data_IF_356866013738
#
_entry.id   IF_356866013738
#
_cell.length_a   1.000
_cell.length_b   1.000
_cell.length_c   1.000
_cell.angle_alpha   90.00
_cell.angle_beta   90.00
_cell.angle_gamma   90.00
#
_symmetry.space_group_name_H-M   'P 1'
#
loop_
_entity.id
_entity.type
_entity.pdbx_description
1 polymer ?
#
# COMPACT_ATOMS: atom_id res chain seq x y z
N UNK A 1 6.14 6.24 -17.98
CA UNK A 1 4.91 6.12 -16.87
C UNK A 1 5.65 5.39 -15.74
N UNK A 2 5.15 5.56 -14.45
CA UNK A 2 5.61 5.05 -13.26
C UNK A 2 4.31 4.04 -13.06
N UNK A 3 4.37 2.83 -12.69
CA UNK A 3 3.61 1.33 -12.22
C UNK A 3 4.47 1.03 -10.97
N UNK A 4 3.38 1.37 -9.74
CA UNK A 4 3.63 0.88 -8.56
C UNK A 4 2.80 -0.50 -8.38
N UNK A 5 3.27 -1.22 -7.76
CA UNK A 5 2.91 -2.81 -7.46
C UNK A 5 2.74 -3.30 -5.91
N UNK A 6 1.61 -3.54 -5.28
CA UNK A 6 1.35 -3.96 -4.31
C UNK A 6 1.05 -5.12 -4.05
N UNK A 7 1.83 -6.09 -4.07
CA UNK A 7 1.52 -7.57 -4.23
C UNK A 7 0.98 -8.20 -2.80
N UNK A 8 0.26 -9.02 -2.93
CA UNK A 8 -0.06 -10.04 -1.50
C UNK A 8 1.12 -10.37 -0.19
N UNK A 9 2.31 -10.62 -1.27
CA UNK A 9 3.71 -10.32 0.04
C UNK A 9 4.56 -9.12 0.08
N UNK A 10 5.01 -8.80 1.32
CA UNK A 10 5.63 -7.54 1.65
C UNK A 10 7.15 -7.98 1.04
N UNK A 11 7.49 -6.91 0.56
CA UNK A 11 9.07 -7.18 0.03
C UNK A 11 10.20 -7.60 0.96
N UNK A 12 11.41 -8.50 1.13
CA UNK A 12 12.23 -8.82 1.95
C UNK A 12 12.65 -8.00 2.43
N UNK A 13 12.98 -7.28 3.49
CA UNK A 13 13.18 -6.11 3.84
C UNK A 13 14.20 -6.41 4.68
N UNK A 14 15.24 -6.02 5.50
CA UNK A 14 16.03 -6.16 6.20
C UNK A 14 15.59 -5.77 7.98
N UNK A 15 15.20 -6.87 7.99
CA UNK A 15 13.95 -7.19 9.76
C UNK A 15 14.45 -6.39 10.78
N UNK A 16 15.60 -6.09 11.07
CA UNK A 16 16.46 -5.46 12.00
C UNK A 16 16.33 -3.95 11.82
N UNK A 17 16.02 -3.46 10.42
CA UNK A 17 16.25 -1.87 10.38
C UNK A 17 14.76 -1.78 10.70
N UNK A 18 14.49 -0.22 11.43
CA UNK A 18 13.34 0.70 11.69
C UNK A 18 12.68 0.52 10.33
N UNK A 19 11.54 0.51 10.61
CA UNK A 19 10.58 1.26 9.07
C UNK A 19 11.18 2.61 8.67
N UNK A 20 11.04 3.19 9.32
CA UNK A 20 11.41 4.67 8.62
C UNK A 20 12.74 4.36 7.75
N UNK A 21 13.70 3.80 8.14
CA UNK A 21 14.71 3.59 7.74
C UNK A 21 14.85 2.86 6.49
N UNK A 22 14.07 1.83 6.04
CA UNK A 22 13.24 0.80 5.27
C UNK A 22 13.01 1.49 4.29
N UNK A 23 11.89 2.34 4.32
CA UNK A 23 11.48 3.65 3.64
C UNK A 23 12.36 4.08 2.80
N UNK A 24 12.99 5.62 3.55
CA UNK A 24 14.30 6.26 3.26
C UNK A 24 15.55 6.11 2.45
N UNK A 25 15.46 4.87 2.80
CA UNK A 25 16.31 3.58 1.59
C UNK A 25 15.87 2.96 0.41
N UNK A 26 14.79 3.19 -0.03
CA UNK A 26 13.86 2.38 -0.45
C UNK A 26 13.92 3.86 -1.46
N UNK A 27 13.37 5.12 -1.09
CA UNK A 27 13.17 5.99 -1.51
C UNK A 27 14.51 6.48 -2.49
N UNK A 28 15.49 6.59 -1.38
CA UNK A 28 16.78 6.78 -2.24
C UNK A 28 17.32 6.04 -3.48
N UNK A 29 16.74 4.69 -3.33
CA UNK A 29 17.63 3.58 -4.52
C UNK A 29 16.36 4.36 -6.15
N UNK A 30 14.95 4.48 -5.11
CA UNK A 30 14.61 5.56 -6.90
C UNK A 30 15.04 7.00 -6.90
N UNK A 31 16.08 7.41 -6.70
CA UNK A 31 16.44 9.02 -6.63
C UNK A 31 15.23 10.04 -6.23
N UNK A 32 14.33 9.48 -5.18
CA UNK A 32 13.46 10.01 -4.64
C UNK A 32 13.02 10.44 -3.22
N UNK A 33 14.23 10.35 -2.63
CA UNK A 33 14.44 10.57 -0.98
C UNK A 33 13.52 12.38 -0.84
N UNK A 34 14.21 12.95 -1.57
CA UNK A 34 14.50 14.42 -1.62
C UNK A 34 13.22 15.03 -1.89
N UNK A 35 12.08 14.34 -2.72
CA UNK A 35 10.49 14.92 -3.22
C UNK A 35 9.36 14.56 -2.33
N UNK A 36 10.11 13.08 -1.82
CA UNK A 36 8.81 12.54 -1.43
C UNK A 36 8.75 13.00 0.06
N UNK A 37 6.99 12.59 0.71
CA UNK A 37 7.08 12.99 2.16
C UNK A 37 7.87 12.33 2.76
N UNK A 38 7.74 12.19 4.60
CA UNK A 38 8.60 11.36 5.31
C UNK A 38 7.31 10.65 5.43
N UNK A 39 7.97 9.25 6.19
CA UNK A 39 6.69 8.28 6.62
C UNK A 39 5.68 8.33 7.50
N UNK A 40 6.45 9.20 8.33
CA UNK A 40 5.21 10.00 9.28
C UNK A 40 4.31 10.81 8.92
N UNK A 41 4.59 11.38 8.01
CA UNK A 41 3.42 12.73 7.40
C UNK A 41 2.86 12.27 6.42
N UNK A 42 2.81 10.48 6.15
CA UNK A 42 1.81 9.90 5.27
C UNK A 42 0.76 9.67 6.13
N UNK A 43 1.22 9.16 7.63
CA UNK A 43 -0.44 8.91 8.79
C UNK A 43 -0.81 7.69 8.36
N UNK A 44 -0.16 6.50 7.38
CA UNK A 44 0.08 5.02 8.08
C UNK A 44 0.20 4.45 8.74
N UNK A 45 1.22 4.84 9.14
CA UNK A 45 1.75 4.07 10.44
C UNK A 45 1.81 5.43 11.47
N UNK A 46 1.62 4.81 12.59
CA UNK A 46 1.80 5.53 14.10
C UNK A 46 3.52 5.76 14.46
N UNK A 47 3.25 6.72 15.08
CA UNK A 47 4.66 7.24 15.54
C UNK A 47 5.90 6.68 15.85
N UNK A 48 5.60 5.68 16.91
CA UNK A 48 5.81 4.82 17.64
C UNK A 48 5.93 3.43 16.54
N UNK A 49 5.42 3.05 16.05
CA UNK A 49 5.70 2.04 14.85
C UNK A 49 6.71 2.76 13.30
N UNK A 50 6.77 3.87 13.27
CA UNK A 50 7.92 4.30 12.40
C UNK A 50 9.08 4.14 12.85
N UNK A 51 9.54 4.09 14.03
CA UNK A 51 11.24 3.80 14.66
C UNK A 51 10.96 2.32 15.24
N UNK A 52 9.69 1.39 14.90
CA UNK A 52 10.24 -0.07 15.19
C UNK A 52 11.09 -0.60 14.11
N UNK A 53 11.87 -1.38 14.31
CA UNK A 53 12.20 -2.81 13.93
C UNK A 53 10.83 -3.43 12.40
N UNK A 54 11.21 -3.24 11.46
CA UNK A 54 9.88 -4.00 10.24
C UNK A 54 9.68 -5.75 10.58
N UNK A 55 11.02 -6.33 11.34
CA UNK A 55 9.87 -7.41 12.02
C UNK A 55 9.48 -8.09 12.90
N UNK A 56 9.83 -6.67 13.53
CA UNK A 56 8.34 -6.67 14.70
C UNK A 56 7.18 -6.35 14.47
N UNK A 57 7.05 -5.35 13.59
CA UNK A 57 5.57 -5.02 13.20
C UNK A 57 4.57 -6.14 12.77
N UNK A 58 3.19 -5.49 13.16
CA UNK A 58 2.43 -6.20 12.53
C UNK A 58 2.07 -6.44 11.45
N UNK A 59 1.51 -8.01 10.71
CA UNK A 59 1.40 -7.65 9.21
C UNK A 59 0.44 -6.91 8.61
N UNK A 60 -0.66 -6.15 9.15
CA UNK A 60 -1.04 -5.26 8.62
C UNK A 60 -0.52 -3.86 8.82
N UNK A 61 1.05 -3.62 10.01
CA UNK A 61 1.16 -2.21 9.91
C UNK A 61 2.79 -2.43 8.63
N UNK A 62 2.81 -3.94 8.47
CA UNK A 62 3.91 -4.25 6.80
C UNK A 62 3.37 -4.13 5.60
N UNK A 63 2.26 -3.68 6.02
CA UNK A 63 1.19 -3.74 4.66
C UNK A 63 1.20 -2.68 4.28
N UNK A 64 1.10 -1.54 5.53
CA UNK A 64 0.61 -0.11 4.73
C UNK A 64 2.13 0.26 5.34
N UNK A 65 2.93 0.04 5.52
CA UNK A 65 4.43 0.50 5.26
C UNK A 65 4.77 0.37 3.59
N UNK A 66 4.23 -1.24 2.93
CA UNK A 66 4.61 -1.51 1.77
C UNK A 66 3.72 -0.08 0.43
N UNK A 67 2.62 -0.15 1.38
CA UNK A 67 1.43 0.72 0.94
C UNK A 67 1.99 2.00 0.66
N UNK A 68 2.81 2.73 1.66
CA UNK A 68 3.31 3.82 1.63
C UNK A 68 4.64 3.64 0.62
N UNK A 69 5.10 3.03 0.71
CA UNK A 69 6.55 2.90 0.09
C UNK A 69 6.07 3.27 -1.50
N UNK A 70 4.86 2.22 -2.13
CA UNK A 70 4.32 2.32 -3.16
C UNK A 70 4.22 3.80 -3.45
N UNK A 71 2.86 4.48 -2.91
CA UNK A 71 2.64 5.85 -3.09
C UNK A 71 4.06 6.80 -2.83
N UNK A 72 4.96 6.61 -2.06
CA UNK A 72 5.62 7.86 -1.84
C UNK A 72 6.81 7.98 -3.53
N UNK A 73 6.44 6.68 -4.33
CA UNK A 73 6.63 6.68 -5.46
C UNK A 73 6.50 7.65 -6.79
N UNK A 74 4.94 8.05 -6.14
CA UNK A 74 4.32 8.68 -7.19
C UNK A 74 4.04 8.61 -8.45
N UNK A 75 3.44 7.46 -8.24
CA UNK A 75 3.40 6.51 -9.21
C UNK A 75 2.16 6.94 -10.31
N UNK A 76 2.18 6.91 -11.51
CA UNK A 76 0.93 7.11 -12.40
C UNK A 76 -0.15 6.10 -12.18
N UNK A 77 0.16 4.61 -11.92
CA UNK A 77 -0.87 3.91 -11.77
C UNK A 77 -0.48 2.65 -10.48
N UNK A 78 -1.17 2.80 -9.41
CA UNK A 78 -0.66 1.46 -9.00
C UNK A 78 -1.89 0.67 -9.07
N UNK A 79 -0.93 -0.65 -8.95
CA UNK A 79 -1.75 -2.01 -8.82
C UNK A 79 -1.89 -2.17 -7.62
N UNK A 80 -3.12 -2.88 -6.89
CA UNK A 80 -2.92 -3.49 -5.82
C UNK A 80 -3.51 -5.43 -5.70
N UNK A 81 -3.10 -6.14 -5.63
CA UNK A 81 -3.52 -7.34 -5.04
C UNK A 81 -3.50 -7.41 -3.71
N UNK A 82 -5.02 -7.81 -3.41
CA UNK A 82 -5.73 -8.32 -2.44
C UNK A 82 -4.79 -7.63 -1.48
N UNK A 83 -5.06 -6.43 -1.35
CA UNK A 83 -4.60 -5.34 -0.59
C UNK A 83 -4.99 -5.35 1.13
N UNK A 84 -6.30 -6.22 1.26
CA UNK A 84 -6.81 -6.13 2.93
C UNK A 84 -6.66 -7.76 3.06
N UNK A 85 -6.35 -8.53 2.51
CA UNK A 85 -5.72 -9.51 3.23
C UNK A 85 -5.19 -9.86 4.28
N UNK A 86 -5.78 -10.65 5.19
CA UNK A 86 -5.25 -10.58 6.54
C UNK A 86 -5.57 -9.83 7.10
N UNK A 87 -6.05 -8.96 6.74
CA UNK A 87 -6.29 -7.21 7.86
C UNK A 87 -7.74 -7.02 8.76
N UNK A 88 -7.88 -6.39 9.78
CA UNK A 88 -8.93 -6.04 10.53
C UNK A 88 -10.00 -5.17 9.57
N UNK A 89 -10.88 -5.31 9.82
CA UNK A 89 -11.93 -4.05 8.90
C UNK A 89 -11.70 -2.79 9.39
N UNK A 90 -11.05 -2.43 10.46
CA UNK A 90 -10.60 -0.91 10.73
C UNK A 90 -9.24 -0.47 9.83
N UNK A 91 -8.24 -1.59 9.73
CA UNK A 91 -7.14 -1.68 8.61
C UNK A 91 -7.65 -1.61 7.12
N UNK A 92 -8.59 -2.19 6.75
CA UNK A 92 -9.12 -2.16 5.77
C UNK A 92 -10.07 -0.66 5.48
N UNK A 93 -10.49 -0.32 6.35
CA UNK A 93 -11.53 0.88 6.15
C UNK A 93 -9.84 2.01 5.59
N UNK A 94 -9.54 2.24 6.47
CA UNK A 94 -8.16 3.15 6.30
C UNK A 94 -7.50 2.90 5.15
N UNK A 95 -6.75 1.92 4.48
CA UNK A 95 -6.33 1.52 3.06
C UNK A 95 -7.62 2.14 2.20
N UNK A 96 -8.59 1.90 2.41
CA UNK A 96 -9.51 2.36 1.34
C UNK A 96 -9.55 3.75 1.07
N UNK A 97 -9.99 4.32 2.58
CA UNK A 97 -9.34 5.90 2.74
C UNK A 97 -8.40 6.94 2.19
N UNK A 98 -6.99 5.89 1.81
CA UNK A 98 -6.07 6.55 1.54
C UNK A 98 -6.00 6.09 -0.39
N UNK A 99 -6.67 4.88 -0.56
CA UNK A 99 -6.98 5.27 -2.33
C UNK A 99 -8.19 6.35 -2.32
N UNK A 100 -9.33 6.64 -1.94
CA UNK A 100 -10.09 7.49 -2.10
C UNK A 100 -9.21 8.48 -2.35
N UNK A 101 -8.19 9.08 -1.86
CA UNK A 101 -7.88 10.25 -1.40
C UNK A 101 -6.14 10.49 -2.75
N UNK A 102 -6.30 9.71 -2.94
CA UNK A 102 -4.72 9.14 -4.21
C UNK A 102 -5.13 9.82 -5.55
N UNK A 103 -4.52 10.67 -6.34
CA UNK A 103 -4.36 11.14 -7.63
C UNK A 103 -4.05 10.30 -8.50
N UNK A 104 -3.33 9.10 -8.37
CA UNK A 104 -2.73 8.70 -9.35
C UNK A 104 -4.05 7.08 -9.59
N UNK A 105 -4.05 7.03 -10.85
CA UNK A 105 -4.87 5.79 -11.34
C UNK A 105 -4.86 4.59 -10.81
N UNK A 106 -6.11 3.88 -10.04
CA UNK A 106 -5.79 2.93 -8.99
C UNK A 106 -6.51 1.63 -9.83
N UNK A 107 -5.86 0.41 -9.58
CA UNK A 107 -6.90 -0.75 -10.08
C UNK A 107 -6.60 -1.58 -8.82
N UNK A 108 -7.39 -1.98 -8.50
CA UNK A 108 -7.81 -2.99 -6.93
C UNK A 108 -8.30 -4.90 -7.57
N UNK A 109 -7.54 -5.67 -7.16
CA UNK A 109 -7.89 -7.08 -7.46
C UNK A 109 -8.36 -7.09 -6.09
N UNK A 110 -9.59 -7.90 -5.66
CA UNK A 110 -10.18 -8.00 -4.04
C UNK A 110 -11.14 -8.70 -4.52
N UNK A 111 -11.27 -9.56 -3.58
CA UNK A 111 -12.15 -10.11 -3.10
C UNK A 111 -13.17 -9.83 -1.71
N UNK A 112 -12.71 -8.86 -0.90
CA UNK A 112 -13.10 -8.12 0.07
C UNK A 112 -14.52 -7.30 0.25
N UNK A 113 -15.61 -8.00 1.18
CA UNK A 113 -16.43 -7.55 0.64
C UNK A 113 -16.61 -5.86 1.05
N UNK A 114 -16.17 -5.57 1.83
CA UNK A 114 -16.05 -4.17 2.84
C UNK A 114 -15.49 -3.25 1.84
N UNK A 115 -14.38 -3.87 0.82
CA UNK A 115 -13.82 -2.35 0.46
C UNK A 115 -14.70 -2.49 -1.19
N UNK A 116 -14.73 -3.20 -1.82
CA UNK A 116 -15.95 -3.39 -2.83
C UNK A 116 -17.03 -2.53 -1.95
N UNK A 117 -17.87 -2.80 -1.37
CA UNK A 117 -18.81 -1.42 -1.01
C UNK A 117 -18.17 -0.25 -0.73
N UNK A 118 -17.16 -0.45 -0.42
CA UNK A 118 -16.49 1.75 -0.37
C UNK A 118 -15.85 1.83 -1.67
N UNK A 119 -15.42 1.07 -2.30
CA UNK A 119 -15.32 1.38 -3.83
C UNK A 119 -17.07 0.94 -4.75
N UNK A 120 -17.55 1.05 -4.74
CA UNK A 120 -19.08 0.61 -5.34
C UNK A 120 -19.17 1.64 -6.46
N UNK A 121 -18.74 3.13 -6.06
CA UNK A 121 -18.62 3.81 -7.23
C UNK A 121 -17.34 3.83 -8.32
N UNK A 122 -16.67 2.95 -8.24
CA UNK A 122 -15.83 2.56 -8.88
C UNK A 122 -15.98 1.43 -10.24
N UNK A 123 -15.69 2.03 -11.61
CA UNK A 123 -15.61 0.83 -12.58
C UNK A 123 -15.45 -0.62 -12.29
N UNK A 124 -16.08 -1.75 -12.43
CA UNK A 124 -16.14 -2.62 -12.05
C UNK A 124 -15.94 -4.04 -13.13
N UNK A 125 -14.59 -4.31 -13.65
CA UNK A 125 -14.85 -5.43 -14.11
C UNK A 125 -13.94 -6.81 -13.71
N UNK A 126 -15.05 -7.83 -14.04
CA UNK A 126 -15.04 -9.18 -13.92
C UNK A 126 -14.54 -9.83 -14.67
N UNK A 127 -13.09 -10.95 -14.09
CA UNK A 127 -12.84 -11.68 -15.00
C UNK A 127 -13.05 -12.91 -14.36
N UNK A 128 -13.86 -13.26 -14.93
CA UNK A 128 -14.69 -14.63 -14.73
C UNK A 128 -14.10 -15.31 -16.23
N UNK A 129 -13.89 -16.35 -16.36
CA UNK A 129 -13.52 -17.45 -17.48
C UNK A 129 -14.08 -17.26 -18.47
N UNK A 130 -15.69 -17.04 -18.27
CA UNK A 130 -17.26 -17.36 -18.96
C UNK A 130 -17.02 -15.99 -19.68
N UNK A 131 -16.54 -14.67 -19.59
CA UNK A 131 -16.24 -13.93 -20.05
C UNK A 131 -14.99 -13.32 -20.56
N UNK A 132 -14.30 -14.32 -20.85
CA UNK A 132 -13.13 -13.71 -21.51
C UNK A 132 -13.56 -14.69 -23.18
N UNK A 133 -12.83 -13.77 -24.09
CA UNK A 133 -12.76 -14.12 -25.75
C UNK A 133 -11.84 -15.43 -25.99
#
# INVERSE_FOLDING_TARGET
ARIALLSQEVPDWDRSSPAHEVYEAYLAKLGRRAQAPSLGSLGLLEASATGTPVGRLSQGQQRRLHLAMCLAQDPDLLLLDEPTNHLSSILVDDITTELLQTSCAVIVATHDRQMLHDLADWPHLNLDLKDMP
#
